data_IF_343569492752
#
_entry.id   IF_343569492752
#
_cell.length_a   1.000
_cell.length_b   1.000
_cell.length_c   1.000
_cell.angle_alpha   90.00
_cell.angle_beta   90.00
_cell.angle_gamma   90.00
#
_symmetry.space_group_name_H-M   'P 1'
#
loop_
_entity.id
_entity.type
_entity.pdbx_description
1 polymer ?
#
# COMPACT_ATOMS: atom_id res chain seq x y z
N UNK A 1 54.69 20.42 26.94
CA UNK A 1 53.47 20.32 26.25
C UNK A 1 52.69 21.44 27.12
N UNK A 2 52.66 22.86 27.00
CA UNK A 2 52.73 23.87 27.70
C UNK A 2 51.10 23.56 28.03
N UNK A 3 50.65 23.51 29.50
CA UNK A 3 49.81 23.66 29.70
C UNK A 3 48.29 25.14 30.06
N UNK A 4 47.72 25.19 28.65
CA UNK A 4 46.99 25.73 28.86
C UNK A 4 45.94 26.77 30.38
N UNK A 5 46.69 27.27 30.92
CA UNK A 5 46.32 27.43 32.36
C UNK A 5 45.60 29.22 31.93
N UNK A 6 43.94 29.36 31.65
CA UNK A 6 43.69 29.75 31.14
C UNK A 6 43.02 30.36 32.78
N UNK A 7 43.33 31.40 33.21
CA UNK A 7 43.22 32.03 34.29
C UNK A 7 41.74 32.44 34.60
N UNK A 8 40.43 32.03 34.35
CA UNK A 8 39.29 32.67 33.87
C UNK A 8 38.38 32.77 35.28
N UNK A 9 38.25 34.13 35.61
CA UNK A 9 37.61 34.54 36.73
C UNK A 9 36.62 33.56 36.86
N UNK A 10 35.99 33.55 38.24
CA UNK A 10 35.12 32.48 38.97
C UNK A 10 33.44 33.27 38.44
N UNK A 11 33.52 34.61 38.02
CA UNK A 11 32.38 34.82 37.31
C UNK A 11 31.75 34.01 35.89
N UNK A 12 33.09 34.10 35.40
CA UNK A 12 32.66 33.42 34.15
C UNK A 12 32.25 32.00 33.78
N UNK A 13 32.99 31.09 35.21
CA UNK A 13 32.68 29.59 35.13
C UNK A 13 31.26 29.56 35.45
N UNK A 14 31.07 30.49 37.11
CA UNK A 14 29.68 30.06 36.94
C UNK A 14 28.51 30.56 35.96
N UNK A 15 28.53 31.31 35.54
CA UNK A 15 27.79 31.73 34.23
C UNK A 15 28.28 30.87 33.08
N UNK A 16 29.19 30.34 33.22
CA UNK A 16 29.16 29.25 31.68
C UNK A 16 27.89 28.19 32.09
N UNK A 17 28.36 27.76 33.38
CA UNK A 17 27.25 26.30 34.10
C UNK A 17 25.87 26.81 33.65
N UNK A 18 25.57 28.32 33.97
CA UNK A 18 24.15 28.78 34.25
C UNK A 18 23.57 28.40 32.84
N UNK A 19 24.46 28.63 32.10
CA UNK A 19 24.23 28.91 30.60
C UNK A 19 24.34 27.19 30.01
N UNK A 20 25.24 26.71 30.52
CA UNK A 20 25.49 24.90 29.55
C UNK A 20 24.56 24.90 30.08
N UNK A 21 24.12 24.42 31.14
CA UNK A 21 23.17 23.78 31.75
C UNK A 21 21.64 23.48 31.62
N UNK A 22 20.75 24.32 31.39
CA UNK A 22 19.85 24.50 30.57
C UNK A 22 20.02 24.42 29.05
N UNK A 23 20.79 24.84 28.37
CA UNK A 23 21.47 24.67 26.90
C UNK A 23 21.44 22.96 26.45
N UNK A 24 21.64 22.46 27.76
CA UNK A 24 22.24 20.86 27.30
C UNK A 24 20.53 20.12 27.48
N UNK A 25 20.21 20.77 28.41
CA UNK A 25 18.59 20.28 28.56
C UNK A 25 18.12 20.39 27.45
N UNK A 26 17.63 21.49 26.99
CA UNK A 26 16.97 21.89 25.69
C UNK A 26 17.67 21.05 24.64
N UNK A 27 18.56 20.75 24.30
CA UNK A 27 19.54 20.08 23.28
C UNK A 27 19.08 18.66 23.84
N UNK A 28 18.75 17.88 24.75
CA UNK A 28 18.12 16.62 25.19
C UNK A 28 17.02 16.47 24.54
N UNK A 29 15.75 17.97 25.20
CA UNK A 29 14.48 17.27 25.04
C UNK A 29 14.34 17.65 23.28
N UNK A 30 15.12 18.38 22.55
CA UNK A 30 15.09 18.28 21.36
C UNK A 30 15.56 16.85 20.49
N UNK A 31 16.70 16.11 20.83
CA UNK A 31 16.97 15.34 20.62
C UNK A 31 15.75 14.17 20.75
N UNK A 32 14.70 14.20 21.76
CA UNK A 32 14.17 13.21 22.10
C UNK A 32 13.00 13.58 21.24
N UNK A 33 12.25 14.81 21.46
CA UNK A 33 11.51 15.29 20.00
C UNK A 33 11.47 15.23 18.89
N UNK A 34 12.30 15.05 18.36
CA UNK A 34 12.92 14.70 17.10
C UNK A 34 12.62 13.50 16.80
N UNK A 35 13.67 12.49 17.45
CA UNK A 35 13.37 10.82 17.63
C UNK A 35 11.47 10.36 17.07
N UNK A 36 10.88 11.11 18.15
CA UNK A 36 9.00 10.83 18.38
C UNK A 36 8.40 11.51 17.18
N UNK A 37 8.86 12.48 16.79
CA UNK A 37 8.52 13.59 15.37
C UNK A 37 9.04 12.12 14.58
N UNK A 38 9.92 11.74 13.96
CA UNK A 38 10.44 10.56 13.23
C UNK A 38 9.74 9.40 13.19
N UNK A 39 9.31 8.81 14.64
CA UNK A 39 8.43 7.13 14.67
C UNK A 39 7.38 7.59 14.43
N UNK A 40 6.71 8.67 14.67
CA UNK A 40 5.41 9.63 14.63
C UNK A 40 5.06 9.29 12.91
N UNK A 41 5.99 10.23 12.28
CA UNK A 41 5.93 9.94 10.74
C UNK A 41 6.16 8.68 9.86
N UNK A 42 7.10 7.57 10.43
CA UNK A 42 6.97 6.73 9.83
C UNK A 42 5.31 5.61 9.73
N UNK A 43 5.02 5.80 11.22
CA UNK A 43 3.50 4.93 11.82
C UNK A 43 2.71 5.70 10.75
N UNK A 44 2.68 7.07 10.76
CA UNK A 44 1.72 7.54 9.79
C UNK A 44 1.61 6.79 8.37
N UNK A 45 2.84 6.95 7.89
CA UNK A 45 3.21 6.59 6.29
C UNK A 45 2.80 5.15 6.32
N UNK A 46 2.82 4.37 7.48
CA UNK A 46 2.93 2.83 7.41
C UNK A 46 1.58 2.52 7.43
N UNK A 47 0.78 3.36 8.04
CA UNK A 47 -0.74 2.94 8.19
C UNK A 47 -1.23 3.19 7.45
N UNK A 48 -0.97 4.45 6.13
CA UNK A 48 -1.23 5.19 5.07
C UNK A 48 -0.96 4.05 3.50
N UNK A 49 -0.02 4.18 3.64
CA UNK A 49 0.39 2.19 2.57
C UNK A 49 -0.48 1.54 2.72
N UNK A 50 -0.45 0.76 4.47
CA UNK A 50 -1.68 -0.53 4.61
C UNK A 50 -2.83 -0.38 4.09
N UNK A 51 -3.40 1.03 4.17
CA UNK A 51 -4.83 1.23 4.26
C UNK A 51 -5.11 1.40 2.53
N UNK A 52 -4.10 2.01 2.20
CA UNK A 52 -4.60 2.19 0.36
C UNK A 52 -4.09 0.57 -0.03
N UNK A 53 -3.51 0.13 0.42
CA UNK A 53 -3.01 -1.74 -0.09
C UNK A 53 -4.70 -1.94 0.47
N UNK A 54 -4.87 -2.38 1.52
CA UNK A 54 -6.08 -2.91 1.59
C UNK A 54 -7.35 -2.56 0.57
N UNK A 55 -7.39 -1.03 0.52
CA UNK A 55 -8.70 -0.33 -0.04
C UNK A 55 -8.29 -1.10 -1.56
N UNK A 56 -7.05 -1.33 -2.39
CA UNK A 56 -6.99 -1.58 -3.68
C UNK A 56 -6.87 -3.35 -3.77
N UNK A 57 -6.58 -3.70 -2.82
CA UNK A 57 -7.29 -5.30 -2.74
C UNK A 57 -8.63 -5.56 -2.50
N UNK A 58 -9.33 -4.89 -1.71
CA UNK A 58 -10.77 -4.85 -1.68
C UNK A 58 -11.41 -4.52 -3.23
N UNK A 59 -10.77 -3.55 -3.57
CA UNK A 59 -10.92 -3.22 -5.03
C UNK A 59 -10.87 -4.30 -6.34
N UNK A 60 -9.87 -5.11 -6.16
CA UNK A 60 -9.25 -5.68 -7.37
C UNK A 60 -10.49 -6.75 -7.03
N UNK A 61 -10.04 -7.40 -5.78
CA UNK A 61 -11.60 -8.70 -5.01
C UNK A 61 -12.90 -8.32 -6.15
N UNK A 62 -13.55 -7.40 -5.60
CA UNK A 62 -14.96 -6.79 -6.21
C UNK A 62 -15.02 -6.89 -7.69
N UNK A 63 -13.92 -6.35 -8.30
CA UNK A 63 -13.98 -6.59 -10.05
C UNK A 63 -13.64 -7.76 -10.48
N UNK A 64 -12.87 -8.60 -9.95
CA UNK A 64 -12.84 -10.32 -10.06
C UNK A 64 -14.20 -10.59 -10.02
N UNK A 65 -14.20 -10.84 -8.60
CA UNK A 65 -15.67 -11.16 -8.47
C UNK A 65 -17.09 -10.91 -9.27
N UNK A 66 -16.92 -9.80 -9.71
CA UNK A 66 -18.10 -8.55 -10.82
C UNK A 66 -17.86 -9.61 -12.00
N UNK A 67 -16.60 -9.46 -12.56
CA UNK A 67 -15.93 -9.97 -13.57
C UNK A 67 -15.97 -11.79 -13.64
N UNK A 68 -16.04 -12.81 -12.55
CA UNK A 68 -16.65 -13.93 -12.68
C UNK A 68 -18.39 -14.28 -12.53
N UNK A 69 -18.67 -13.14 -12.01
CA UNK A 69 -20.79 -13.14 -11.85
C UNK A 69 -20.74 -12.92 -13.44
N UNK A 70 -20.17 -12.12 -14.09
CA UNK A 70 -20.56 -12.10 -15.85
C UNK A 70 -20.37 -13.02 -16.16
N UNK A 71 -18.51 -13.63 -16.33
CA UNK A 71 -18.24 -15.21 -17.29
C UNK A 71 -19.11 -16.34 -17.06
N UNK A 72 -19.47 -16.37 -15.71
CA UNK A 72 -20.64 -17.38 -14.99
C UNK A 72 -21.63 -17.46 -16.04
N UNK A 73 -22.59 -15.97 -16.29
CA UNK A 73 -24.04 -15.81 -16.47
C UNK A 73 -23.87 -16.19 -17.96
N UNK A 74 -22.70 -15.96 -18.90
CA UNK A 74 -22.44 -15.93 -19.94
C UNK A 74 -22.37 -17.47 -20.39
N UNK A 75 -21.62 -18.24 -19.37
CA UNK A 75 -21.70 -19.97 -19.57
C UNK A 75 -22.47 -20.44 -19.63
N UNK A 76 -23.15 -20.17 -18.40
CA UNK A 76 -24.66 -21.04 -18.01
C UNK A 76 -26.21 -20.60 -19.22
N UNK A 77 -25.84 -20.15 -19.99
CA UNK A 77 -26.59 -19.83 -21.38
C UNK A 77 -26.26 -20.14 -22.59
N UNK A 78 -24.85 -20.73 -22.57
CA UNK A 78 -24.30 -22.17 -23.57
C UNK A 78 -25.22 -23.47 -23.83
N UNK A 79 -25.90 -23.61 -24.79
CA UNK A 79 -27.02 -25.06 -25.27
C UNK A 79 -25.68 -25.92 -25.79
N UNK A 80 -25.22 -26.88 -24.73
CA UNK A 80 -24.47 -28.03 -25.85
C UNK A 80 -24.64 -28.90 -26.69
N UNK A 81 -26.38 -28.72 -26.44
CA UNK A 81 -27.12 -29.58 -27.71
C UNK A 81 -27.19 -28.87 -29.55
N UNK A 82 -27.23 -27.63 -28.78
CA UNK A 82 -27.39 -26.82 -30.27
C UNK A 82 -25.68 -26.39 -30.63
N UNK A 83 -24.76 -26.16 -29.70
CA UNK A 83 -23.45 -25.70 -29.32
C UNK A 83 -23.23 -24.25 -29.84
N UNK A 84 -23.93 -23.43 -29.85
CA UNK A 84 -24.52 -22.24 -29.65
C UNK A 84 -25.17 -21.86 -28.30
N UNK A 85 -24.72 -20.21 -27.57
CA UNK A 85 -25.58 -19.69 -26.81
C UNK A 85 -26.94 -19.38 -27.12
N UNK A 86 -27.62 -19.38 -26.00
CA UNK A 86 -29.21 -19.12 -25.88
C UNK A 86 -29.35 -17.39 -26.39
N UNK A 87 -30.73 -17.03 -26.63
CA UNK A 87 -30.64 -15.84 -27.45
C UNK A 87 -30.19 -14.78 -26.14
N UNK A 88 -30.93 -14.89 -25.16
CA UNK A 88 -30.56 -14.53 -23.92
C UNK A 88 -28.91 -14.25 -23.78
N UNK A 89 -28.12 -15.33 -23.89
CA UNK A 89 -27.05 -15.31 -23.84
C UNK A 89 -26.11 -14.55 -24.80
N UNK A 90 -26.42 -14.11 -26.03
CA UNK A 90 -26.15 -13.46 -26.83
C UNK A 90 -26.31 -11.76 -26.91
N UNK A 91 -27.48 -11.70 -26.16
CA UNK A 91 -27.81 -10.28 -25.83
C UNK A 91 -27.20 -9.32 -24.48
N UNK A 92 -26.85 -10.81 -23.41
CA UNK A 92 -26.14 -10.66 -22.49
C UNK A 92 -24.25 -10.27 -22.51
N UNK A 93 -23.78 -10.98 -23.60
CA UNK A 93 -22.71 -10.86 -24.18
C UNK A 93 -22.44 -8.99 -24.93
N UNK A 94 -23.60 -9.09 -25.60
CA UNK A 94 -23.29 -7.73 -26.45
C UNK A 94 -23.87 -6.84 -25.59
N UNK A 95 -24.11 -6.80 -24.61
CA UNK A 95 -24.46 -5.54 -23.46
C UNK A 95 -22.97 -5.22 -22.79
N UNK A 96 -22.16 -6.57 -22.95
CA UNK A 96 -20.73 -6.63 -21.77
C UNK A 96 -19.71 -5.89 -22.91
N UNK A 97 -19.19 -5.23 -23.39
CA UNK A 97 -18.19 -5.24 -24.40
C UNK A 97 -16.79 -5.31 -23.99
N UNK A 98 -16.62 -5.46 -22.36
CA UNK A 98 -15.51 -6.22 -21.43
C UNK A 98 -15.02 -7.60 -21.75
N UNK A 99 -16.41 -8.14 -22.03
CA UNK A 99 -15.52 -9.94 -22.87
C UNK A 99 -16.37 -9.75 -24.16
N UNK A 100 -14.57 -9.64 -24.71
CA UNK A 100 -14.11 -9.64 -25.84
C UNK A 100 -14.28 -11.30 -26.77
N UNK A 101 -14.28 -12.25 -26.20
CA UNK A 101 -14.47 -13.70 -26.44
C UNK A 101 -14.69 -14.48 -25.35
N UNK A 102 -15.31 -15.39 -25.33
CA UNK A 102 -15.48 -16.90 -24.83
C UNK A 102 -14.98 -18.42 -25.40
N UNK A 103 -13.92 -18.90 -24.91
CA UNK A 103 -13.19 -19.90 -25.65
C UNK A 103 -13.16 -21.13 -24.69
N UNK A 104 -13.87 -21.93 -25.54
CA UNK A 104 -13.66 -23.51 -24.83
C UNK A 104 -12.53 -24.29 -25.46
N UNK A 105 -11.49 -24.82 -24.61
CA UNK A 105 -10.28 -25.86 -24.56
C UNK A 105 -10.56 -26.66 -24.56
N UNK A 106 -10.84 -27.85 -25.25
CA UNK A 106 -11.13 -28.96 -25.51
C UNK A 106 -9.87 -29.92 -25.64
N UNK A 107 -8.99 -30.58 -24.40
CA UNK A 107 -7.96 -31.01 -24.50
C UNK A 107 -8.10 -32.50 -25.28
N UNK A 108 -7.78 -32.44 -26.62
CA UNK A 108 -7.89 -33.69 -27.25
C UNK A 108 -6.75 -34.61 -26.71
N UNK A 109 -6.54 -36.11 -26.97
CA UNK A 109 -5.45 -37.07 -26.64
C UNK A 109 -4.21 -36.94 -27.85
N UNK A 110 -3.73 -35.67 -29.00
CA UNK A 110 -3.54 -35.42 -29.31
C UNK A 110 -2.19 -33.82 -28.84
N UNK A 111 -1.38 -34.09 -28.04
CA UNK A 111 -1.13 -32.70 -27.25
C UNK A 111 -1.35 -31.67 -28.24
N UNK A 112 -1.56 -30.30 -27.77
CA UNK A 112 -1.45 -28.75 -27.89
C UNK A 112 -2.38 -28.80 -28.97
N UNK A 113 -3.19 -27.52 -29.27
CA UNK A 113 -3.30 -26.37 -28.68
C UNK A 113 -5.34 -26.03 -28.70
#
# INVERSE_FOLDING_TARGET
>A
MDQFKIRLSLRYKLLLILITLPLSSLGLYLLMATDLFKEDKVAYVYDSSATVSRSLATQTRMETQSAYTVLRAIIEQYDFQANDFTQAGREFFGKNPKVHAVLLFRRTALGSI
#
